data_IF_339008365061
#
_entry.id   IF_339008365061
#
_cell.length_a   1.000
_cell.length_b   1.000
_cell.length_c   1.000
_cell.angle_alpha   90.00
_cell.angle_beta   90.00
_cell.angle_gamma   90.00
#
_symmetry.space_group_name_H-M   'P 1'
#
loop_
_entity.id
_entity.type
_entity.pdbx_description
1 polymer ?
#
# COMPACT_ATOMS: atom_id res chain seq x y z
N UNK A 1 8.33 -4.57 -2.76
CA UNK A 1 7.80 -5.56 -4.09
C UNK A 1 8.61 -6.53 -4.02
N UNK A 2 9.73 -6.97 -2.80
CA UNK A 2 10.85 -8.42 -3.31
C UNK A 2 9.66 -9.23 -2.57
N UNK A 3 8.81 -9.51 -2.24
CA UNK A 3 7.85 -10.87 -2.09
C UNK A 3 7.53 -11.64 -3.82
N UNK A 4 7.17 -10.29 -4.45
CA UNK A 4 7.06 -11.05 -5.84
C UNK A 4 7.82 -11.13 -6.77
N UNK A 5 9.09 -10.76 -6.54
CA UNK A 5 10.24 -10.81 -6.90
C UNK A 5 10.97 -12.21 -6.25
N UNK A 6 11.26 -12.53 -5.22
CA UNK A 6 11.34 -13.88 -4.82
C UNK A 6 10.36 -14.88 -5.00
N UNK A 7 8.73 -14.55 -5.11
CA UNK A 7 8.15 -15.63 -5.76
C UNK A 7 8.19 -16.19 -7.05
N UNK A 8 8.38 -15.02 -7.67
CA UNK A 8 8.68 -15.13 -9.55
C UNK A 8 9.94 -15.87 -9.73
N UNK A 9 11.15 -15.53 -8.79
CA UNK A 9 12.68 -15.87 -8.78
C UNK A 9 12.23 -17.55 -8.27
N UNK A 10 12.24 -17.84 -7.23
CA UNK A 10 11.32 -19.74 -6.62
C UNK A 10 10.75 -20.01 -7.69
N UNK A 11 10.01 -19.51 -8.56
CA UNK A 11 9.14 -20.26 -9.45
C UNK A 11 9.88 -20.35 -10.67
N UNK A 12 10.83 -19.62 -11.16
CA UNK A 12 11.66 -19.28 -12.06
C UNK A 12 12.60 -20.28 -12.14
N UNK A 13 13.15 -20.30 -10.57
CA UNK A 13 14.37 -21.25 -10.73
C UNK A 13 14.14 -22.69 -10.72
N UNK A 14 12.43 -23.10 -10.85
CA UNK A 14 12.04 -24.33 -10.57
C UNK A 14 11.67 -24.48 -11.94
N UNK A 15 11.66 -23.70 -12.24
CA UNK A 15 11.69 -23.67 -14.75
C UNK A 15 12.32 -23.61 -15.43
N UNK A 16 13.60 -23.46 -14.34
CA UNK A 16 15.07 -23.02 -14.94
C UNK A 16 15.17 -21.72 -16.20
N UNK A 17 14.58 -20.68 -15.68
CA UNK A 17 14.25 -19.39 -16.35
C UNK A 17 15.05 -18.53 -15.45
N UNK A 18 15.66 -17.28 -15.61
CA UNK A 18 16.04 -16.21 -14.90
C UNK A 18 14.92 -15.27 -15.21
N UNK A 19 14.65 -15.02 -13.77
CA UNK A 19 13.81 -13.63 -13.84
C UNK A 19 14.75 -12.17 -13.73
N UNK A 20 14.94 -11.53 -14.65
CA UNK A 20 15.13 -10.17 -14.66
C UNK A 20 14.53 -9.54 -13.69
N UNK A 21 15.27 -9.04 -12.69
CA UNK A 21 14.59 -8.42 -11.81
C UNK A 21 14.29 -7.00 -12.07
N UNK A 22 14.79 -6.37 -13.25
CA UNK A 22 14.08 -5.16 -13.86
C UNK A 22 13.03 -5.45 -14.14
N UNK A 23 12.01 -6.71 -14.80
CA UNK A 23 10.46 -6.65 -15.05
C UNK A 23 10.07 -6.04 -14.06
N UNK A 24 10.44 -6.56 -12.83
CA UNK A 24 9.26 -6.19 -11.48
C UNK A 24 10.07 -4.97 -10.91
N UNK A 25 10.72 -4.05 -11.53
CA UNK A 25 10.64 -2.37 -11.47
C UNK A 25 9.60 -1.77 -11.86
N UNK A 26 9.32 -0.70 -11.59
CA UNK A 26 8.60 0.22 -12.08
C UNK A 26 9.67 0.89 -13.21
N UNK A 27 9.31 0.90 -14.65
CA UNK A 27 10.08 1.19 -15.59
C UNK A 27 10.62 2.58 -15.93
N UNK A 28 9.90 3.32 -14.49
CA UNK A 28 9.80 4.95 -14.64
C UNK A 28 11.33 5.46 -13.88
N UNK A 29 11.44 6.79 -13.71
CA UNK A 29 12.19 7.01 -12.84
C UNK A 29 11.25 7.26 -11.19
N UNK A 30 12.35 6.67 -10.40
CA UNK A 30 11.70 6.97 -9.22
C UNK A 30 10.65 7.86 -9.04
N UNK A 31 9.87 8.26 -8.25
CA UNK A 31 8.39 9.34 -7.92
C UNK A 31 9.04 10.12 -7.85
N UNK A 32 8.51 11.21 -8.81
CA UNK A 32 9.19 12.12 -8.36
C UNK A 32 8.00 13.54 -8.03
N UNK A 33 6.76 12.67 -7.65
CA UNK A 33 5.73 13.50 -6.85
C UNK A 33 4.53 12.28 -5.77
N UNK A 34 4.61 13.32 -4.85
CA UNK A 34 3.30 12.25 -3.97
C UNK A 34 2.36 11.56 -4.60
N UNK A 35 1.65 12.40 -5.74
CA UNK A 35 0.48 11.03 -6.83
C UNK A 35 1.12 10.10 -7.26
N UNK A 36 2.59 10.15 -7.60
CA UNK A 36 3.29 8.81 -8.30
C UNK A 36 3.86 8.12 -6.87
N UNK A 37 4.48 8.44 -6.16
CA UNK A 37 4.44 7.31 -4.96
C UNK A 37 3.40 6.51 -4.88
N UNK A 38 2.23 7.95 -4.08
CA UNK A 38 1.22 6.38 -3.61
C UNK A 38 0.82 5.36 -4.95
N UNK A 39 0.60 6.02 -6.07
CA UNK A 39 0.21 4.70 -7.25
C UNK A 39 1.29 3.83 -7.63
N UNK A 40 2.93 4.02 -7.40
CA UNK A 40 3.77 3.25 -7.30
C UNK A 40 3.05 2.36 -5.59
N UNK A 41 3.33 2.36 -4.46
CA UNK A 41 2.10 1.92 -3.61
C UNK A 41 1.50 1.11 -3.54
N UNK A 42 -0.04 2.18 -4.53
CA UNK A 42 -1.35 1.39 -4.60
C UNK A 42 -1.42 -0.05 -5.21
N UNK A 43 -0.49 0.05 -6.57
CA UNK A 43 -0.37 -1.25 -7.16
C UNK A 43 0.59 -2.78 -6.56
N UNK A 44 1.50 -2.17 -6.14
CA UNK A 44 2.52 -2.85 -5.17
C UNK A 44 1.64 -3.94 -4.16
N UNK A 45 0.74 -2.84 -3.44
CA UNK A 45 0.09 -3.27 -2.34
C UNK A 45 -1.32 -4.14 -2.76
N UNK A 46 -2.03 -3.91 -3.94
CA UNK A 46 -3.37 -4.44 -4.38
C UNK A 46 -2.63 -5.85 -5.11
N UNK A 47 -1.56 -5.99 -5.62
CA UNK A 47 -0.85 -6.93 -6.39
C UNK A 47 -0.89 -8.10 -4.93
N UNK A 48 -0.51 -7.47 -3.93
CA UNK A 48 0.18 -8.49 -2.81
C UNK A 48 -1.16 -8.90 -2.23
N UNK A 49 -2.33 -8.38 -1.71
CA UNK A 49 -2.98 -8.43 -1.32
C UNK A 49 -3.81 -9.08 -1.91
N UNK A 50 -4.26 -9.07 -3.55
CA UNK A 50 -4.78 -10.32 -3.90
C UNK A 50 -3.94 -11.69 -4.06
N UNK A 51 -2.99 -11.94 -2.98
CA UNK A 51 -2.42 -13.25 -2.82
C UNK A 51 -2.65 -13.48 -1.65
N UNK A 52 -3.33 -12.61 -0.67
CA UNK A 52 -3.19 -13.32 0.92
C UNK A 52 -4.69 -14.06 0.65
N UNK A 53 -4.85 -15.48 1.66
CA UNK A 53 -5.32 -15.78 2.04
C UNK A 53 -6.37 -15.86 2.98
N UNK A 54 -6.12 -14.74 3.85
CA UNK A 54 -6.61 -14.22 4.93
C UNK A 54 -6.33 -12.58 4.52
N UNK A 55 -7.49 -11.62 4.54
CA UNK A 55 -7.22 -10.60 4.26
C UNK A 55 -7.81 -9.43 5.82
N UNK A 56 -7.86 -10.29 7.07
CA UNK A 56 -8.16 -9.28 7.92
C UNK A 56 -7.34 -8.23 8.45
N UNK A 57 -7.64 -7.36 9.28
CA UNK A 57 -6.98 -5.89 9.33
C UNK A 57 -5.83 -6.22 9.64
N UNK A 58 -5.29 -7.02 11.15
CA UNK A 58 -3.68 -7.32 10.98
C UNK A 58 -3.08 -7.66 10.17
N UNK A 59 -3.45 -8.84 9.14
CA UNK A 59 -2.73 -9.04 7.99
C UNK A 59 -2.49 -8.07 6.99
N UNK A 60 -3.86 -7.23 6.52
CA UNK A 60 -3.44 -6.25 5.75
C UNK A 60 -2.58 -5.15 5.90
N UNK A 61 -2.91 -4.75 7.26
CA UNK A 61 -1.86 -3.90 7.99
C UNK A 61 -0.11 -4.40 7.47
N UNK A 62 -0.30 -5.49 8.15
CA UNK A 62 1.48 -5.72 8.54
C UNK A 62 1.75 -5.96 6.50
N UNK A 63 1.17 -5.99 5.83
CA UNK A 63 1.57 -6.54 4.47
C UNK A 63 1.94 -4.86 3.47
N UNK A 64 0.71 -4.07 4.13
CA UNK A 64 1.15 -2.62 4.09
C UNK A 64 2.19 -2.24 4.50
N UNK A 65 2.32 -2.52 6.11
CA UNK A 65 3.89 -1.92 6.59
C UNK A 65 4.93 -2.62 5.58
N UNK A 66 4.86 -3.61 5.63
CA UNK A 66 6.32 -4.33 4.94
C UNK A 66 6.50 -3.63 3.56
N UNK A 67 5.20 -3.55 2.68
CA UNK A 67 6.01 -3.16 1.06
C UNK A 67 6.19 -1.66 1.29
N UNK A 68 5.75 -0.54 2.36
CA UNK A 68 6.44 1.16 2.75
C UNK A 68 7.50 0.34 3.16
N UNK A 69 7.64 -0.27 3.58
CA UNK A 69 9.41 -0.41 4.34
C UNK A 69 10.37 -0.97 3.74
N UNK A 70 10.00 -2.27 2.57
CA UNK A 70 10.92 -2.67 1.47
C UNK A 70 11.02 -1.47 0.58
N UNK A 71 10.10 -0.40 0.48
CA UNK A 71 9.89 0.76 -0.95
C UNK A 71 11.31 1.64 -0.71
N UNK A 72 10.94 1.85 1.09
CA UNK A 72 11.94 2.97 1.94
C UNK A 72 13.27 2.79 1.78
N UNK A 73 13.56 1.30 1.67
CA UNK A 73 15.20 0.44 2.44
C UNK A 73 15.90 0.73 0.85
N UNK A 74 14.59 0.15 -0.53
CA UNK A 74 15.17 0.64 -1.73
C UNK A 74 15.28 1.78 -2.02
N UNK A 75 15.02 2.60 -1.33
CA UNK A 75 15.37 4.34 -2.06
C UNK A 75 14.39 4.97 -3.01
N UNK A 76 13.04 4.32 -3.01
CA UNK A 76 12.52 4.92 -4.44
C UNK A 76 11.61 5.93 -3.85
N UNK A 77 11.29 6.64 -2.60
CA UNK A 77 11.07 7.83 -1.83
C UNK A 77 12.14 8.98 -2.10
N UNK A 78 13.54 8.36 -2.50
CA UNK A 78 14.52 9.38 -2.75
C UNK A 78 14.63 10.76 -3.18
N UNK A 79 13.47 10.98 -4.56
CA UNK A 79 13.60 11.88 -5.02
C UNK A 79 11.65 12.21 -5.12
N UNK A 80 11.39 12.48 -3.98
CA UNK A 80 9.97 12.93 -4.00
C UNK A 80 9.85 13.06 -1.98
N UNK A 81 9.34 14.35 -2.15
CA UNK A 81 9.26 15.25 -0.95
C UNK A 81 8.18 14.64 0.01
N UNK A 82 8.11 13.16 0.48
CA UNK A 82 7.03 12.47 1.24
C UNK A 82 7.08 12.27 2.69
N UNK A 83 6.38 12.92 3.22
CA UNK A 83 7.23 12.93 4.71
C UNK A 83 6.39 11.44 5.51
N UNK A 84 7.33 11.24 6.56
CA UNK A 84 7.13 9.88 6.96
C UNK A 84 5.70 9.93 7.57
N UNK A 85 4.88 11.36 7.77
CA UNK A 85 3.55 11.73 8.52
C UNK A 85 2.60 11.24 7.52
N UNK A 86 3.00 11.62 6.32
CA UNK A 86 2.23 11.36 4.98
C UNK A 86 2.27 10.03 5.06
N UNK A 87 3.22 8.98 4.78
CA UNK A 87 3.37 7.45 4.68
C UNK A 87 2.48 7.09 5.68
N UNK A 88 2.29 7.33 7.20
CA UNK A 88 1.39 6.96 7.89
C UNK A 88 0.10 6.94 7.96
N UNK A 89 -0.11 8.41 7.61
CA UNK A 89 -1.59 8.76 6.71
C UNK A 89 -1.82 7.70 5.51
N UNK A 90 -1.00 7.69 4.56
CA UNK A 90 -1.28 6.66 3.38
C UNK A 90 -1.70 5.22 4.05
N UNK A 91 -0.71 4.71 4.71
CA UNK A 91 -0.80 3.25 4.96
C UNK A 91 -2.29 2.99 5.46
N UNK A 92 -3.11 4.20 6.45
CA UNK A 92 -4.40 3.55 7.09
C UNK A 92 -5.12 3.82 6.20
N UNK A 93 -5.49 4.91 5.22
CA UNK A 93 -6.12 5.05 4.13
C UNK A 93 -5.75 3.91 2.94
N UNK A 94 -4.97 2.97 2.58
CA UNK A 94 -4.69 1.65 2.29
C UNK A 94 -5.36 0.55 2.89
N UNK A 95 -4.87 0.89 4.42
CA UNK A 95 -6.04 -0.10 5.03
C UNK A 95 -7.11 -0.09 5.24
N UNK A 96 -8.05 0.94 5.55
CA UNK A 96 -9.55 1.26 5.31
C UNK A 96 -9.75 0.93 4.09
N UNK A 97 -9.39 1.32 2.73
CA UNK A 97 -9.78 1.03 1.74
C UNK A 97 -10.06 -0.59 1.22
N UNK A 98 -8.77 -1.50 1.64
CA UNK A 98 -8.75 -2.53 1.38
C UNK A 98 -9.58 -3.17 2.59
N UNK A 99 -9.67 -3.11 3.80
CA UNK A 99 -10.55 -3.66 4.84
C UNK A 99 -12.24 -3.48 4.16
N UNK A 100 -12.39 -2.48 3.48
CA UNK A 100 -13.92 -2.27 2.83
C UNK A 100 -14.11 -3.13 1.41
N UNK A 101 -13.46 -2.87 1.12
CA UNK A 101 -13.25 -3.80 -0.32
C UNK A 101 -13.56 -5.20 -0.09
N UNK A 102 -12.60 -5.95 0.93
CA UNK A 102 -12.49 -7.12 1.03
C UNK A 102 -13.65 -7.89 2.17
N UNK A 103 -14.31 -7.05 3.05
CA UNK A 103 -14.75 -7.21 4.00
C UNK A 103 -16.35 -7.49 4.01
N UNK A 104 -16.53 -6.47 3.44
CA UNK A 104 -17.31 -5.04 3.09
C UNK A 104 -17.73 -4.15 4.30
N UNK A 105 -18.79 -3.08 4.12
CA UNK A 105 -18.10 -1.76 4.91
C UNK A 105 -18.49 -2.70 6.45
N UNK A 106 -17.70 -2.71 6.82
CA UNK A 106 -17.59 -3.04 8.48
C UNK A 106 -17.24 -1.52 8.95
N UNK A 107 -18.11 -1.20 10.05
CA UNK A 107 -17.84 -0.14 10.77
C UNK A 107 -16.30 -0.76 12.04
N UNK A 108 -15.30 -0.14 11.71
CA UNK A 108 -14.33 -0.13 12.96
C UNK A 108 -14.78 0.58 13.98
N UNK A 109 -14.88 -0.05 15.27
CA UNK A 109 -14.75 0.55 16.27
C UNK A 109 -13.80 1.17 17.14
N UNK A 110 -14.13 2.91 16.50
CA UNK A 110 -13.44 3.55 17.43
C UNK A 110 -12.72 4.47 16.28
N UNK A 111 -13.37 4.81 15.25
CA UNK A 111 -13.00 5.54 14.03
C UNK A 111 -14.17 5.89 13.24
N UNK A 112 -15.20 6.77 13.68
CA UNK A 112 -16.32 7.51 13.53
C UNK A 112 -15.35 8.50 12.20
N UNK A 113 -15.41 7.74 10.43
CA UNK A 113 -15.22 9.09 9.52
C UNK A 113 -16.51 10.02 9.37
N UNK A 114 -17.75 9.84 10.12
CA UNK A 114 -19.14 10.89 9.69
C UNK A 114 -19.06 11.99 11.34
N UNK A 115 -18.34 11.39 11.78
CA UNK A 115 -18.04 12.87 13.14
C UNK A 115 -16.96 14.19 12.32
N UNK A 116 -16.55 13.84 11.79
CA UNK A 116 -15.51 15.32 10.83
C UNK A 116 -16.66 16.10 9.97
N UNK A 117 -17.80 15.16 9.64
CA UNK A 117 -18.82 16.41 8.48
C UNK A 117 -19.59 16.68 9.09
N UNK A 118 -20.03 16.83 10.56
CA UNK A 118 -20.93 16.96 11.27
C UNK A 118 -20.52 18.43 11.96
N UNK A 119 -19.53 18.71 12.49
CA UNK A 119 -18.87 19.69 13.50
C UNK A 119 -18.94 21.38 12.28
N UNK A 120 -19.32 21.25 11.79
CA UNK A 120 -19.48 22.95 10.63
C UNK A 120 -20.42 23.39 10.43
N UNK A 121 -21.65 22.82 10.78
CA UNK A 121 -23.28 23.02 10.41
C UNK A 121 -23.88 23.62 11.57
N UNK A 122 -23.45 24.05 12.82
CA UNK A 122 -24.27 25.27 13.35
C UNK A 122 -23.60 26.19 13.58
N UNK A 123 -24.26 27.35 12.79
CA UNK A 123 -24.50 28.24 12.63
C UNK A 123 -25.41 29.41 12.10
N UNK A 124 -26.56 29.42 13.21
CA UNK A 124 -27.44 30.91 13.24
C UNK A 124 -28.70 30.25 12.78
N UNK A 125 -29.81 30.40 14.03
CA UNK A 125 -30.98 30.56 13.81
C UNK A 125 -31.60 30.46 14.88
#
# INVERSE_FOLDING_TARGET
MRFFYEKAKKEAAEAGREVQEDQFRYSGPKPQTKAAAILMLADGIEAAARTLNDHTQDKLLDLIRKIITDTTEDGQFSECDITLSEINRITYSFLETLSSHYHGRIAYPGFDFNQALHANGNGQG
#
